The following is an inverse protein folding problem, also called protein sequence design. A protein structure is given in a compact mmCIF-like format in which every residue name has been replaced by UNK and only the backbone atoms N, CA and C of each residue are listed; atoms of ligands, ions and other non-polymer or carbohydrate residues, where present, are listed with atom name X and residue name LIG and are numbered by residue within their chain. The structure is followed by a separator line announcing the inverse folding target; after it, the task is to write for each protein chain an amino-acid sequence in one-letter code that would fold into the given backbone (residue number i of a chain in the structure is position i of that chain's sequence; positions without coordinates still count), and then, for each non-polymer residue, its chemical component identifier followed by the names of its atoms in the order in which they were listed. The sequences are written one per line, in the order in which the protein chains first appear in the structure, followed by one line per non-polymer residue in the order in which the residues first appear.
data_IF_262925892912
#
_entry.id   IF_262925892912
#
_cell.length_a   1.000
_cell.length_b   1.000
_cell.length_c   1.000
_cell.angle_alpha   90.00
_cell.angle_beta   90.00
_cell.angle_gamma   90.00
#
_symmetry.space_group_name_H-M   'P 1'
#
loop_
_entity.id
_entity.type
_entity.pdbx_description
1 polymer ?
#
# COMPACT_ATOMS: atom_id res chain seq x y z
N UNK A 1 14.03 -19.89 8.87
CA UNK A 1 13.09 -18.94 7.74
C UNK A 1 13.22 -18.02 8.63
N UNK A 2 13.54 -16.81 8.55
CA UNK A 2 13.14 -15.98 9.54
C UNK A 2 13.14 -14.52 8.34
N UNK A 3 12.85 -14.04 7.86
CA UNK A 3 12.50 -12.76 6.47
C UNK A 3 11.74 -11.66 7.54
N UNK A 4 11.74 -11.14 8.72
CA UNK A 4 11.12 -10.07 9.58
C UNK A 4 12.53 -8.78 8.99
N UNK A 5 13.23 -8.45 8.73
CA UNK A 5 14.18 -7.34 8.14
C UNK A 5 12.82 -6.41 8.04
N UNK A 6 12.69 -5.10 8.31
CA UNK A 6 11.76 -4.13 7.89
C UNK A 6 12.61 -3.67 6.78
N UNK A 7 13.62 -3.53 6.18
CA UNK A 7 14.39 -3.37 5.10
C UNK A 7 14.21 -3.95 3.92
N UNK A 8 13.95 -5.31 4.07
CA UNK A 8 13.76 -6.35 3.07
C UNK A 8 12.25 -6.19 2.52
N UNK A 9 11.30 -5.74 3.33
CA UNK A 9 10.00 -5.19 3.05
C UNK A 9 9.87 -3.92 2.33
N UNK A 10 10.28 -2.78 3.07
CA UNK A 10 10.74 -1.91 1.75
C UNK A 10 11.48 -1.74 0.51
N UNK A 11 12.34 -2.84 0.29
CA UNK A 11 12.90 -3.39 -0.75
C UNK A 11 12.38 -3.74 -1.95
N UNK A 12 11.24 -4.60 -1.51
CA UNK A 12 10.23 -5.32 -2.04
C UNK A 12 8.94 -4.40 -2.93
N UNK A 13 8.51 -3.69 -1.83
CA UNK A 13 7.40 -2.78 -1.68
C UNK A 13 8.28 -1.58 -3.39
N UNK A 14 9.35 -1.38 -2.98
CA UNK A 14 10.00 -0.79 -3.93
C UNK A 14 10.18 -0.88 -5.57
N UNK A 15 10.47 -2.93 -5.52
CA UNK A 15 10.10 -3.67 -6.49
C UNK A 15 8.58 -3.43 -7.56
N UNK A 16 8.05 -3.49 -6.11
CA UNK A 16 6.78 -3.58 -6.80
C UNK A 16 6.06 -2.04 -7.38
N UNK A 17 6.15 -0.66 -6.33
CA UNK A 17 6.09 0.44 -6.70
C UNK A 17 6.51 1.47 -7.47
N UNK A 18 8.10 1.24 -7.10
CA UNK A 18 8.80 1.91 -7.85
C UNK A 18 9.10 3.27 -6.96
N UNK A 19 10.79 3.45 -6.75
CA UNK A 19 11.25 4.59 -5.31
C UNK A 19 10.08 6.14 -4.89
N UNK A 20 9.79 6.53 -6.58
CA UNK A 20 9.40 7.45 -5.97
C UNK A 20 8.22 7.55 -5.17
N UNK A 21 7.16 6.74 -5.59
CA UNK A 21 5.65 6.65 -4.28
C UNK A 21 6.05 6.09 -3.13
N UNK A 22 7.03 5.30 -3.25
CA UNK A 22 8.34 4.84 -1.66
C UNK A 22 8.67 5.67 -1.00
N UNK A 23 9.24 6.39 -1.58
CA UNK A 23 9.62 8.07 -1.07
C UNK A 23 9.08 9.27 -0.38
N UNK A 24 7.79 9.13 -1.24
CA UNK A 24 6.69 9.88 -0.61
C UNK A 24 5.89 9.07 1.07
N UNK A 25 5.82 7.94 0.73
CA UNK A 25 5.59 7.16 1.50
C UNK A 25 6.04 7.60 3.15
N UNK A 26 7.80 7.22 2.64
CA UNK A 26 8.77 7.29 4.16
C UNK A 26 8.59 9.00 4.33
N UNK A 27 8.36 9.84 3.96
CA UNK A 27 8.44 11.47 3.91
C UNK A 27 7.11 11.74 4.49
N UNK A 28 5.97 10.69 4.43
CA UNK A 28 4.74 11.54 4.67
C UNK A 28 4.37 11.24 6.30
N UNK A 29 4.96 12.89 6.98
CA UNK A 29 4.67 12.44 8.54
C UNK A 29 2.92 12.95 8.55
N UNK A 30 2.19 12.15 9.27
CA UNK A 30 0.80 12.00 9.30
C UNK A 30 0.33 12.18 10.92
N UNK A 31 1.06 12.54 11.87
CA UNK A 31 1.08 12.38 13.00
C UNK A 31 0.11 11.36 13.51
N UNK A 32 0.35 10.10 13.55
CA UNK A 32 -0.23 8.56 13.83
C UNK A 32 0.48 7.42 14.35
N UNK A 33 0.43 6.75 15.04
CA UNK A 33 1.05 5.90 15.38
C UNK A 33 1.56 4.71 14.78
N UNK A 34 0.92 4.72 13.52
CA UNK A 34 1.41 3.60 12.54
C UNK A 34 1.97 4.68 11.17
N UNK A 35 2.72 4.79 10.77
CA UNK A 35 3.58 5.67 9.45
C UNK A 35 2.69 4.76 8.10
N UNK A 36 2.42 5.72 7.33
CA UNK A 36 2.16 5.52 5.36
C UNK A 36 2.56 4.05 4.62
N UNK A 37 3.88 4.03 5.11
CA UNK A 37 4.90 3.08 4.54
C UNK A 37 4.45 1.83 5.56
N UNK A 38 4.34 1.65 6.72
CA UNK A 38 3.62 0.39 7.48
C UNK A 38 2.35 -0.01 6.98
N UNK A 39 1.26 1.12 7.02
CA UNK A 39 0.25 0.76 6.03
C UNK A 39 0.00 0.18 4.95
N UNK A 40 1.27 0.53 3.75
CA UNK A 40 1.42 0.37 2.56
C UNK A 40 2.21 -1.16 2.61
N UNK A 41 2.85 -1.23 3.36
CA UNK A 41 3.42 -2.83 3.39
C UNK A 41 2.18 -4.30 3.69
N UNK A 42 1.61 -3.56 4.65
CA UNK A 42 0.23 -4.55 4.94
C UNK A 42 -0.72 -4.55 4.20
N UNK A 43 -0.73 -3.41 3.31
CA UNK A 43 -1.36 -3.70 2.23
C UNK A 43 -1.26 -4.58 0.99
N UNK A 44 0.40 -4.21 0.63
CA UNK A 44 1.01 -5.32 -0.37
C UNK A 44 0.78 -6.88 -0.28
N UNK A 45 1.00 -6.79 1.42
CA UNK A 45 0.83 -8.32 1.87
C UNK A 45 -0.61 -8.73 1.68
N UNK A 46 -1.53 -8.22 2.00
CA UNK A 46 -2.74 -8.95 2.06
C UNK A 46 -3.09 -8.93 0.44
N UNK A 47 -2.85 -7.95 -0.39
CA UNK A 47 -3.02 -8.20 -1.68
C UNK A 47 -2.46 -9.52 -2.64
N UNK A 48 -0.74 -9.38 -2.23
CA UNK A 48 -0.22 -10.83 -2.86
C UNK A 48 -0.51 -11.68 -2.43
N UNK A 49 -1.56 -11.91 -1.37
CA UNK A 49 -2.38 -13.30 -0.77
C UNK A 49 -3.44 -13.51 -2.17
N UNK A 50 -4.05 -12.68 -3.00
CA UNK A 50 -4.69 -12.83 -4.03
C UNK A 50 -4.57 -12.36 -5.67
N UNK A 51 -3.05 -11.97 -5.58
CA UNK A 51 -2.84 -11.21 -6.88
C UNK A 51 -1.46 -11.22 -7.07
N UNK A 52 -0.85 -11.12 -8.53
CA UNK A 52 0.17 -10.91 -8.71
C UNK A 52 0.50 -9.37 -7.95
N UNK A 53 2.04 -9.56 -8.12
CA UNK A 53 3.12 -8.23 -7.55
C UNK A 53 2.07 -6.95 -8.92
N UNK A 54 2.63 -7.46 -9.69
CA UNK A 54 1.83 -6.41 -11.12
C UNK A 54 0.37 -5.82 -11.53
N UNK A 55 -0.70 -6.66 -10.55
CA UNK A 55 -1.86 -6.49 -10.19
C UNK A 55 -1.81 -5.37 -8.98
N UNK A 56 -0.97 -6.31 -7.79
CA UNK A 56 -0.99 -5.06 -6.80
C UNK A 56 -0.23 -3.66 -6.51
N UNK A 57 0.57 -3.82 -7.60
CA UNK A 57 1.16 -2.43 -8.25
C UNK A 57 0.47 -1.53 -9.17
N UNK A 58 -0.71 -2.19 -9.49
CA UNK A 58 -0.95 -1.55 -10.60
C UNK A 58 -2.90 -0.46 -9.81
N UNK A 59 -2.92 -1.78 -8.59
CA UNK A 59 -4.28 -1.13 -8.06
C UNK A 59 -3.36 0.03 -7.10
N UNK A 60 -2.40 -0.17 -6.21
CA UNK A 60 -1.69 1.40 -5.69
C UNK A 60 -1.64 2.68 -6.97
N UNK A 61 -1.38 2.23 -7.88
CA UNK A 61 -1.53 3.21 -9.06
C UNK A 61 -2.19 4.16 -9.48
N UNK A 62 -3.72 3.09 -9.31
CA UNK A 62 -5.07 3.42 -9.97
C UNK A 62 -5.53 4.39 -8.71
N UNK A 63 -7.08 5.20 -9.64
CA UNK A 63 -7.57 5.78 -8.43
C UNK A 63 -8.55 4.99 -8.59
N UNK A 64 -8.93 4.98 -7.03
CA UNK A 64 -9.84 3.81 -6.36
C UNK A 64 -10.98 5.13 -6.17
N UNK A 65 -12.58 4.25 -6.31
CA UNK A 65 -14.02 5.07 -6.09
C UNK A 65 -14.03 5.47 -4.77
N UNK A 66 -13.88 3.99 -3.89
CA UNK A 66 -13.98 4.27 -2.37
C UNK A 66 -12.69 5.20 -1.65
N UNK A 67 -11.74 5.23 -2.24
CA UNK A 67 -10.50 6.65 -1.67
C UNK A 67 -10.92 8.22 -2.63
N UNK A 68 -12.71 8.19 -2.87
CA UNK A 68 -12.94 9.26 -3.26
C UNK A 68 -12.24 10.02 -5.00
N UNK A 69 -11.79 8.69 -5.49
CA UNK A 69 -10.89 9.13 -7.09
C UNK A 69 -9.29 9.05 -6.71
N UNK A 70 -8.90 9.02 -5.34
CA UNK A 70 -7.38 9.38 -4.75
C UNK A 70 -6.78 7.68 -5.28
N UNK A 71 -6.09 8.10 -5.47
CA UNK A 71 -5.13 6.98 -5.31
C UNK A 71 -4.39 5.94 -4.17
N UNK A 72 -4.54 4.82 -4.10
CA UNK A 72 -3.80 4.59 -2.71
C UNK A 72 -2.89 5.02 -2.19
N UNK A 73 -1.81 5.48 -2.66
CA UNK A 73 -0.40 6.46 -2.71
C UNK A 73 -1.13 7.53 -2.15
N UNK A 74 -2.09 8.44 -2.79
CA UNK A 74 -2.26 9.92 -2.71
C UNK A 74 -3.25 10.07 -1.13
N UNK A 75 -4.19 8.39 -1.21
CA UNK A 75 -4.37 8.34 0.27
C UNK A 75 -3.60 7.86 1.93
N UNK A 76 -3.01 7.15 1.39
CA UNK A 76 -2.04 6.70 2.47
C UNK A 76 -0.64 8.40 2.73
N UNK A 77 -0.61 8.86 2.13
CA UNK A 77 0.53 10.37 2.32
C UNK A 77 -0.73 11.43 3.00
N UNK A 78 -1.85 11.43 2.91
CA UNK A 78 -2.49 12.21 3.71
C UNK A 78 -3.48 11.80 4.76
N UNK A 79 -3.39 10.65 5.56
CA UNK A 79 -3.64 9.72 6.57
C UNK A 79 -5.16 9.05 6.51
N UNK A 80 -5.44 8.68 4.99
CA UNK A 80 -6.55 7.96 4.95
C UNK A 80 -5.91 6.43 5.36
N UNK A 81 -5.14 6.06 6.12
CA UNK A 81 -4.73 4.69 5.95
C UNK A 81 -5.60 3.35 6.42
N UNK A 82 -7.12 3.86 7.31
CA UNK A 82 -7.69 3.35 7.48
C UNK A 82 -8.98 2.72 6.24
N UNK A 83 -8.93 3.65 5.02
CA UNK A 83 -9.98 3.54 4.44
C UNK A 83 -8.92 3.01 3.35
N UNK A 84 -7.81 2.96 2.79
CA UNK A 84 -6.70 2.30 2.26
C UNK A 84 -7.22 1.04 2.61
N UNK A 85 -6.85 0.42 3.46
CA UNK A 85 -7.18 -1.15 3.79
C UNK A 85 -8.09 -1.51 3.70
N UNK A 86 -9.42 -0.76 3.82
CA UNK A 86 -10.60 -1.34 3.57
C UNK A 86 -11.06 -1.46 2.10
N UNK A 87 -10.58 -0.62 1.74
CA UNK A 87 -10.39 -0.27 -0.02
C UNK A 87 -9.82 -1.87 -0.58
N UNK A 88 -8.61 -2.15 0.13
CA UNK A 88 -7.55 -3.31 -0.53
C UNK A 88 -8.82 -4.53 -0.47
N UNK A 89 -9.19 -4.92 1.04
CA UNK A 89 -9.89 -5.60 1.62
C UNK A 89 -10.94 -5.87 0.66
N UNK A 90 -11.90 -4.93 0.49
CA UNK A 90 -12.86 -4.84 -0.43
C UNK A 90 -12.42 -5.31 -2.07
N UNK A 91 -11.32 -5.01 -2.58
CA UNK A 91 -11.19 -4.98 -3.67
C UNK A 91 -10.09 -6.47 -3.91
N UNK A 92 -9.85 -6.99 -2.82
CA UNK A 92 -9.22 -8.48 -2.45
C UNK A 92 -10.47 -9.54 -3.07
N UNK A 93 -11.46 -8.84 -1.88
CA UNK A 93 -12.18 -10.06 -1.90
C UNK A 93 -13.42 -9.99 -2.84
N UNK A 94 -13.16 -9.12 -4.03
CA UNK A 94 -13.77 -9.30 -5.61
C UNK A 94 -12.87 -9.90 -6.74
N UNK A 95 -11.46 -10.33 -6.01
CA UNK A 95 -10.86 -11.19 -7.01
C UNK A 95 -11.17 -12.66 -6.69
N UNK A 96 -11.69 -13.01 -5.61
CA UNK A 96 -12.05 -14.23 -5.47
C UNK A 96 -13.42 -15.22 -5.54
#
# INVERSE_FOLDING_TARGET
MYRDDPLDDEAELREVLGDEPVDRLVAADVGQPRTPLEAALDVLRLLQGWVDDGAAGRWFATEQRRLEGRTPIEALVTGALEEVEDAARAWAAAQG
#
